data_IF_629974336074
#
_entry.id   IF_629974336074
#
_cell.length_a   1.000
_cell.length_b   1.000
_cell.length_c   1.000
_cell.angle_alpha   90.00
_cell.angle_beta   90.00
_cell.angle_gamma   90.00
#
_symmetry.space_group_name_H-M   'P 1'
#
loop_
_entity.id
_entity.type
_entity.pdbx_description
1 polymer ?
#
# COMPACT_ATOMS: atom_id res chain seq x y z
N UNK A 1 -7.23 -4.72 15.72
CA UNK A 1 -8.40 -5.10 16.22
C UNK A 1 -7.91 -6.41 17.38
N UNK A 2 -6.95 -7.53 17.20
CA UNK A 2 -6.75 -8.56 18.07
C UNK A 2 -6.53 -8.44 19.49
N UNK A 3 -6.54 -7.06 20.03
CA UNK A 3 -6.70 -6.83 21.86
C UNK A 3 -7.96 -6.76 22.24
N UNK A 4 -8.81 -5.68 21.42
CA UNK A 4 -10.37 -5.74 21.98
C UNK A 4 -11.14 -7.03 21.98
N UNK A 5 -11.54 -7.35 23.25
CA UNK A 5 -12.01 -8.82 23.21
C UNK A 5 -13.71 -8.24 24.14
N UNK A 6 -14.03 -6.81 24.83
CA UNK A 6 -14.80 -6.83 25.34
C UNK A 6 -15.58 -4.61 24.77
N UNK A 7 -16.03 -4.22 25.53
CA UNK A 7 -16.57 -3.13 25.27
C UNK A 7 -16.09 -2.19 26.00
N UNK A 8 -15.06 -2.67 27.10
CA UNK A 8 -13.96 -1.33 28.17
C UNK A 8 -12.80 -1.91 27.40
N UNK A 9 -12.69 -2.56 26.60
CA UNK A 9 -11.14 -2.16 26.39
C UNK A 9 -11.30 -1.16 25.44
N UNK A 10 -11.91 -0.60 24.48
CA UNK A 10 -11.89 0.50 23.93
C UNK A 10 -11.45 1.95 25.23
N UNK A 11 -12.23 2.17 25.97
CA UNK A 11 -11.87 3.52 26.80
C UNK A 11 -10.83 2.79 27.62
N UNK A 12 -10.05 2.24 27.98
CA UNK A 12 -8.95 1.44 27.89
C UNK A 12 -7.38 1.72 27.15
N UNK A 13 -7.79 1.68 25.96
CA UNK A 13 -7.01 1.83 24.92
C UNK A 13 -6.79 3.30 24.91
N UNK A 14 -8.30 3.65 24.73
CA UNK A 14 -7.92 5.19 24.15
C UNK A 14 -7.44 6.12 25.30
N UNK A 15 -7.47 6.11 26.60
CA UNK A 15 -6.99 6.74 27.77
C UNK A 15 -5.57 6.35 27.72
N UNK A 16 -5.16 4.97 27.34
CA UNK A 16 -3.73 4.75 27.52
C UNK A 16 -3.03 5.66 26.14
N UNK A 17 -3.29 5.59 24.98
CA UNK A 17 -3.20 6.65 23.78
C UNK A 17 -3.14 8.05 24.12
N UNK A 18 -4.09 8.24 24.66
CA UNK A 18 -3.85 9.78 24.99
C UNK A 18 -2.76 10.05 25.94
N UNK A 19 -2.62 9.14 26.96
CA UNK A 19 -1.54 9.48 27.81
C UNK A 19 -0.28 9.23 27.21
N UNK A 20 0.09 8.65 25.99
CA UNK A 20 0.92 8.52 25.29
C UNK A 20 1.34 9.47 24.32
N UNK A 21 0.44 10.27 24.10
CA UNK A 21 0.51 11.66 23.17
C UNK A 21 0.47 12.76 24.09
N UNK A 22 0.35 12.16 25.17
CA UNK A 22 0.60 13.88 26.31
C UNK A 22 -0.59 14.84 25.79
N UNK A 23 -1.66 14.41 25.30
CA UNK A 23 -2.87 15.24 24.96
C UNK A 23 -4.12 14.80 25.66
N UNK A 24 -5.05 15.34 26.04
CA UNK A 24 -6.23 14.72 26.45
C UNK A 24 -7.39 14.57 24.96
N UNK A 25 -7.19 14.90 23.68
CA UNK A 25 -7.91 14.73 22.65
C UNK A 25 -7.43 14.29 21.39
N UNK A 26 -7.85 13.74 20.26
CA UNK A 26 -7.36 13.75 19.13
C UNK A 26 -8.34 14.27 17.78
N UNK A 27 -7.72 14.88 17.25
CA UNK A 27 -8.42 15.25 16.37
C UNK A 27 -9.59 14.21 15.29
N UNK A 28 -9.05 12.91 15.12
CA UNK A 28 -9.61 11.89 14.55
C UNK A 28 -9.16 10.66 14.93
N UNK A 29 -10.00 9.76 15.74
CA UNK A 29 -9.97 8.45 16.26
C UNK A 29 -10.30 7.45 14.82
N UNK A 30 -9.30 6.00 14.48
CA UNK A 30 -9.78 5.60 13.68
C UNK A 30 -9.71 3.90 14.40
N UNK A 31 -11.18 3.01 14.09
CA UNK A 31 -10.59 1.69 14.01
C UNK A 31 -9.99 1.24 12.93
N UNK A 32 -8.71 0.64 13.81
CA UNK A 32 -7.78 0.48 12.63
C UNK A 32 -7.78 -1.31 11.61
N UNK A 33 -7.55 -0.98 10.67
CA UNK A 33 -7.40 -2.23 9.81
C UNK A 33 -8.58 -2.69 10.01
N UNK A 34 -9.77 -2.25 9.65
CA UNK A 34 -11.16 -2.88 9.22
C UNK A 34 -11.13 -4.15 7.94
N UNK A 35 -11.60 -4.95 8.21
CA UNK A 35 -11.91 -6.01 7.45
C UNK A 35 -13.35 -6.69 7.79
N UNK A 36 -13.51 -7.82 6.85
CA UNK A 36 -14.63 -8.16 7.17
C UNK A 36 -14.98 -8.82 8.81
N UNK A 37 -14.15 -9.57 8.71
CA UNK A 37 -13.67 -9.61 10.49
C UNK A 37 -13.73 -8.52 11.63
N UNK A 38 -12.88 -8.13 11.57
CA UNK A 38 -12.83 -6.85 12.68
C UNK A 38 -14.16 -6.29 13.04
N UNK A 39 -14.81 -5.60 10.89
CA UNK A 39 -16.04 -5.08 11.44
C UNK A 39 -16.83 -5.80 12.20
N UNK A 40 -17.11 -6.97 11.81
CA UNK A 40 -18.54 -8.22 12.47
C UNK A 40 -18.05 -7.89 14.52
N UNK A 41 -16.56 -7.58 14.70
CA UNK A 41 -16.32 -7.59 15.47
C UNK A 41 -16.83 -5.91 16.28
N UNK A 42 -16.37 -4.90 15.73
CA UNK A 42 -17.03 -3.63 15.77
C UNK A 42 -18.97 -4.04 16.11
N UNK A 43 -20.03 -4.54 15.61
CA UNK A 43 -20.87 -4.29 15.26
C UNK A 43 -20.98 -5.28 16.58
N UNK A 44 -20.60 -6.07 16.72
CA UNK A 44 -20.59 -7.03 17.92
C UNK A 44 -20.62 -6.48 19.61
N UNK A 45 -19.75 -5.80 19.59
CA UNK A 45 -18.75 -5.16 21.00
C UNK A 45 -19.63 -3.99 20.88
N UNK A 46 -20.41 -3.31 20.04
CA UNK A 46 -21.14 -1.84 19.95
C UNK A 46 -19.84 -0.71 19.99
N UNK A 47 -18.99 -0.98 19.16
CA UNK A 47 -17.83 -0.18 19.25
C UNK A 47 -18.21 1.23 19.05
N UNK A 48 -18.96 1.24 17.74
CA UNK A 48 -19.41 2.28 17.49
C UNK A 48 -20.00 3.59 18.16
N UNK A 49 -20.82 3.07 19.49
CA UNK A 49 -21.30 4.09 20.57
C UNK A 49 -20.27 4.34 21.11
N UNK A 50 -19.08 3.32 21.38
CA UNK A 50 -17.95 4.07 22.35
C UNK A 50 -17.35 5.14 21.55
N UNK A 51 -16.79 5.04 20.12
CA UNK A 51 -16.57 6.46 19.84
C UNK A 51 -17.51 7.59 19.80
N UNK A 52 -18.42 7.62 19.89
CA UNK A 52 -19.58 8.68 19.98
C UNK A 52 -19.69 9.24 21.40
N UNK A 53 -19.84 8.27 22.18
CA UNK A 53 -19.73 8.77 23.85
C UNK A 53 -18.49 9.45 24.07
N UNK A 54 -17.02 9.11 23.31
CA UNK A 54 -16.10 9.34 23.36
C UNK A 54 -15.96 10.85 22.26
N UNK A 55 -16.67 10.96 21.49
CA UNK A 55 -16.56 12.61 20.62
C UNK A 55 -17.96 13.43 21.69
N UNK A 56 -18.56 13.10 22.46
CA UNK A 56 -19.47 13.68 23.01
C UNK A 56 -18.95 14.29 23.94
N UNK A 57 -17.92 13.27 24.86
CA UNK A 57 -16.91 13.53 25.72
C UNK A 57 -15.74 14.44 25.64
N UNK A 58 -15.30 14.95 23.62
CA UNK A 58 -14.30 15.68 23.86
C UNK A 58 -13.32 15.51 23.38
N UNK A 59 -13.04 14.04 23.52
CA UNK A 59 -11.35 12.97 23.79
C UNK A 59 -11.60 12.53 22.24
N UNK A 60 -12.29 12.56 21.52
CA UNK A 60 -12.17 12.48 19.92
C UNK A 60 -12.75 13.52 19.24
N UNK A 61 -12.48 14.23 17.83
CA UNK A 61 -13.17 15.28 17.18
C UNK A 61 -14.25 14.79 16.26
N UNK A 62 -13.37 13.40 15.21
CA UNK A 62 -13.99 13.04 14.02
C UNK A 62 -13.30 11.16 14.67
N UNK A 63 -14.31 10.37 14.12
CA UNK A 63 -15.11 8.76 14.01
C UNK A 63 -14.27 8.35 12.62
N UNK A 64 -13.43 7.40 12.35
CA UNK A 64 -12.59 7.16 11.09
C UNK A 64 -12.81 5.91 11.40
N UNK A 65 -11.87 5.30 10.17
CA UNK A 65 -11.28 3.43 10.15
C UNK A 65 -9.96 3.94 8.76
N UNK A 66 -9.33 2.62 8.78
CA UNK A 66 -8.39 2.27 8.24
C UNK A 66 -8.52 1.24 7.53
N UNK A 67 -8.42 0.98 6.31
CA UNK A 67 -8.84 -0.36 6.09
C UNK A 67 -8.24 -1.11 4.88
N UNK A 68 -8.36 -3.03 4.83
CA UNK A 68 -7.28 -3.39 4.42
C UNK A 68 -8.70 -4.96 4.04
N UNK A 69 -9.32 -4.58 3.53
CA UNK A 69 -9.89 -5.85 2.35
C UNK A 69 -10.69 -5.54 0.82
N UNK A 70 -11.33 -6.26 0.68
CA UNK A 70 -12.26 -6.43 -1.12
C UNK A 70 -13.33 -4.60 -0.76
N UNK A 71 -13.66 -4.24 -2.20
CA UNK A 71 -14.14 -3.04 -2.19
C UNK A 71 -15.78 -3.33 -1.71
N UNK A 72 -16.25 -4.47 -1.95
CA UNK A 72 -17.18 -4.86 -1.58
C UNK A 72 -17.59 -5.26 0.07
N UNK A 73 -16.52 -5.39 0.53
CA UNK A 73 -16.69 -5.16 2.53
C UNK A 73 -16.62 -3.47 2.66
N UNK A 74 -15.72 -3.07 1.80
CA UNK A 74 -15.30 -1.41 2.10
C UNK A 74 -16.66 -0.75 1.88
N UNK A 75 -17.56 -0.90 0.72
CA UNK A 75 -18.90 -0.35 0.76
C UNK A 75 -19.87 -0.57 1.89
N UNK A 76 -19.94 -1.99 2.26
CA UNK A 76 -20.67 -2.03 3.45
C UNK A 76 -20.33 -1.59 5.01
N UNK A 77 -18.99 -1.35 4.40
CA UNK A 77 -18.41 -0.23 6.11
C UNK A 77 -18.99 0.98 5.55
N UNK A 78 -18.49 1.35 4.66
CA UNK A 78 -18.89 3.22 4.34
C UNK A 78 -20.67 3.46 4.43
N UNK A 79 -21.55 2.84 3.96
CA UNK A 79 -22.99 2.54 4.44
C UNK A 79 -23.57 2.29 5.73
N UNK A 80 -22.59 1.92 6.29
CA UNK A 80 -23.43 1.03 8.13
C UNK A 80 -23.04 2.29 8.46
N UNK A 81 -22.44 3.56 8.92
CA UNK A 81 -22.21 4.48 9.40
C UNK A 81 -21.62 6.03 8.49
N UNK A 82 -22.01 7.24 9.48
CA UNK A 82 -21.55 8.77 8.88
C UNK A 82 -20.19 8.38 9.53
N UNK A 83 -19.46 7.99 8.76
CA UNK A 83 -18.07 8.13 9.15
C UNK A 83 -17.57 9.81 8.85
N UNK A 84 -16.36 10.66 9.32
CA UNK A 84 -15.90 11.36 9.23
C UNK A 84 -14.84 11.24 8.17
N UNK A 85 -14.17 9.90 8.24
CA UNK A 85 -12.65 9.77 7.60
C UNK A 85 -12.41 8.22 7.17
N UNK A 86 -12.32 8.20 5.84
CA UNK A 86 -12.15 6.84 5.45
C UNK A 86 -10.38 6.70 5.13
N UNK A 87 -9.57 5.99 5.61
CA UNK A 87 -8.05 5.77 5.39
C UNK A 87 -7.93 4.55 4.47
N UNK A 88 -7.43 4.83 3.33
CA UNK A 88 -7.11 3.23 2.52
C UNK A 88 -5.91 3.66 1.75
N UNK A 89 -5.80 2.21 1.66
CA UNK A 89 -3.75 2.14 0.45
C UNK A 89 -4.48 2.58 -0.83
N UNK A 90 -3.47 3.45 -1.33
CA UNK A 90 -4.14 3.89 -2.94
C UNK A 90 -2.59 4.40 -3.04
N UNK A 91 -1.88 3.98 -4.31
CA UNK A 91 -1.08 4.75 -5.27
C UNK A 91 -0.92 3.96 -6.74
N UNK A 92 -0.27 4.89 -7.57
CA UNK A 92 -0.24 4.43 -9.08
C UNK A 92 -0.27 2.83 -9.25
N UNK A 93 0.63 1.98 -8.53
CA UNK A 93 1.15 0.85 -9.07
C UNK A 93 -0.45 -0.28 -7.88
N UNK A 94 -1.07 0.22 -6.98
CA UNK A 94 -2.06 -0.49 -6.07
C UNK A 94 -3.05 0.00 -6.35
N UNK A 95 -3.76 0.87 -7.22
CA UNK A 95 -4.83 1.55 -7.61
C UNK A 95 -6.23 0.66 -7.64
N UNK A 96 -6.17 -0.59 -7.84
CA UNK A 96 -7.05 -1.10 -8.12
C UNK A 96 -7.11 -2.69 -6.98
N UNK A 97 -5.99 -2.60 -5.87
CA UNK A 97 -6.03 -3.20 -5.09
C UNK A 97 -7.06 -2.72 -3.82
N UNK A 98 -7.64 -4.00 -2.61
CA UNK A 98 -8.64 -3.56 -1.39
C UNK A 98 -9.91 -2.65 -1.49
N UNK A 99 -9.40 -1.63 -1.57
CA UNK A 99 -11.30 -0.34 -1.70
C UNK A 99 -10.68 0.05 -3.23
N UNK A 100 -10.11 0.01 -4.35
CA UNK A 100 -9.28 0.55 -5.63
C UNK A 100 -10.04 1.65 -5.50
N UNK A 101 -9.70 2.51 -6.44
CA UNK A 101 -10.45 3.83 -7.09
C UNK A 101 -11.87 4.12 -6.88
N UNK A 102 -12.44 2.88 -6.87
CA UNK A 102 -13.97 2.72 -6.93
C UNK A 102 -14.02 3.22 -5.33
N UNK A 103 -13.66 2.59 -4.21
CA UNK A 103 -14.09 3.09 -3.09
C UNK A 103 -13.77 3.96 -2.84
N UNK A 104 -12.39 4.88 -2.92
CA UNK A 104 -11.46 6.15 -2.98
C UNK A 104 -13.07 7.15 -3.38
N UNK A 105 -13.49 6.95 -4.50
CA UNK A 105 -14.71 7.62 -5.26
C UNK A 105 -15.96 7.94 -4.27
N UNK A 106 -16.36 6.46 -4.34
CA UNK A 106 -17.85 5.99 -3.39
C UNK A 106 -17.56 6.49 -2.19
N UNK A 107 -16.65 6.64 -1.39
CA UNK A 107 -16.17 7.33 -0.27
C UNK A 107 -16.53 8.62 -0.17
N UNK A 108 -15.59 9.15 -1.36
CA UNK A 108 -15.74 11.07 -1.36
C UNK A 108 -16.59 11.55 -1.86
N UNK A 109 -17.97 10.71 -2.67
CA UNK A 109 -18.92 10.74 -3.06
C UNK A 109 -20.34 11.13 -1.97
N UNK A 110 -19.80 10.37 -0.54
CA UNK A 110 -20.89 10.37 0.40
C UNK A 110 -20.05 11.62 1.41
N UNK A 111 -19.07 12.42 1.22
CA UNK A 111 -18.67 13.62 1.80
C UNK A 111 -17.80 13.21 2.98
N UNK A 112 -17.44 11.40 2.81
CA UNK A 112 -16.42 11.42 3.54
C UNK A 112 -15.16 11.54 3.49
N UNK A 113 -14.13 12.32 4.11
CA UNK A 113 -12.83 12.50 3.72
C UNK A 113 -11.90 11.54 3.56
N UNK A 114 -11.41 10.95 2.43
CA UNK A 114 -10.68 9.77 1.86
C UNK A 114 -8.65 10.80 2.10
N UNK A 115 -8.70 9.61 2.98
CA UNK A 115 -7.04 9.70 3.59
C UNK A 115 -6.14 8.56 2.70
N UNK A 116 -5.17 9.11 2.03
CA UNK A 116 -4.15 7.95 1.50
C UNK A 116 -3.27 7.24 2.26
N UNK A 117 -2.65 5.82 2.43
CA UNK A 117 -1.96 5.90 3.24
C UNK A 117 -0.99 4.84 1.76
N UNK A 118 0.06 4.53 2.52
CA UNK A 118 1.15 3.62 1.55
C UNK A 118 1.46 4.69 0.31
N UNK A 119 1.64 5.80 -0.01
CA UNK A 119 1.53 6.77 -1.43
C UNK A 119 2.67 6.27 -2.07
N UNK A 120 4.23 6.02 -1.59
CA UNK A 120 5.04 5.55 -1.67
C UNK A 120 5.44 4.35 -1.55
N UNK A 121 4.29 2.90 -1.74
CA UNK A 121 4.28 1.87 -1.55
C UNK A 121 5.67 1.31 -0.76
N UNK A 122 6.00 2.08 0.59
CA UNK A 122 6.64 2.08 1.67
C UNK A 122 8.22 2.27 0.90
N UNK A 123 8.55 3.02 0.42
CA UNK A 123 9.54 3.77 0.02
C UNK A 123 10.30 3.15 -1.41
N UNK A 124 9.20 1.93 -1.75
CA UNK A 124 9.78 1.72 -3.67
C UNK A 124 9.80 2.70 -4.51
N UNK A 125 8.12 3.47 -4.50
CA UNK A 125 8.41 4.70 -5.91
C UNK A 125 9.57 5.24 -5.58
N UNK A 126 9.85 6.08 -4.22
CA UNK A 126 11.12 6.69 -4.33
C UNK A 126 12.35 5.78 -4.53
N UNK A 127 12.80 4.60 -5.25
CA UNK A 127 13.66 4.16 -5.35
C UNK A 127 13.65 3.35 -6.19
N UNK A 128 13.24 3.95 -7.57
CA UNK A 128 13.26 3.55 -8.99
C UNK A 128 14.78 2.73 -9.16
N UNK A 129 14.44 2.13 -10.08
CA UNK A 129 15.47 0.88 -11.09
C UNK A 129 15.84 1.72 -12.13
N UNK A 130 17.22 1.62 -12.50
CA UNK A 130 17.42 2.16 -13.72
C UNK A 130 16.79 2.25 -14.82
N UNK A 131 16.12 1.46 -15.14
CA UNK A 131 15.25 1.11 -16.53
C UNK A 131 13.89 2.04 -16.33
N UNK A 132 13.15 1.89 -15.08
CA UNK A 132 12.37 3.33 -14.62
C UNK A 132 13.08 4.78 -14.43
N UNK A 133 13.92 4.64 -14.38
CA UNK A 133 14.57 6.24 -13.73
C UNK A 133 14.82 6.57 -15.48
N UNK A 134 15.65 5.68 -16.16
CA UNK A 134 15.23 6.29 -18.00
C UNK A 134 14.15 6.73 -18.50
N UNK A 135 12.70 6.12 -17.89
CA UNK A 135 11.52 6.28 -18.43
C UNK A 135 11.30 7.72 -17.73
N UNK A 136 11.65 7.87 -16.30
CA UNK A 136 11.62 8.91 -16.14
C UNK A 136 11.66 10.24 -15.79
N UNK A 137 13.54 10.12 -16.53
CA UNK A 137 14.34 11.09 -17.55
C UNK A 137 13.57 11.78 -18.77
N UNK A 138 12.99 10.63 -19.47
CA UNK A 138 12.11 11.20 -20.36
C UNK A 138 10.78 12.06 -20.09
N UNK A 139 10.85 12.75 -19.27
CA UNK A 139 9.32 13.11 -18.51
C UNK A 139 9.05 14.75 -18.81
N UNK A 140 8.19 15.22 -19.40
CA UNK A 140 8.21 16.39 -20.00
C UNK A 140 8.81 17.65 -18.98
N UNK A 141 8.00 17.27 -17.16
CA UNK A 141 8.16 18.30 -16.32
C UNK A 141 9.83 17.01 -15.37
N UNK A 142 10.85 17.77 -14.82
CA UNK A 142 11.39 16.75 -14.29
C UNK A 142 10.92 16.95 -12.39
N UNK A 143 10.79 15.68 -12.31
CA UNK A 143 10.76 15.93 -10.64
C UNK A 143 11.27 14.26 -10.33
N UNK A 144 11.26 14.28 -8.87
CA UNK A 144 12.13 13.07 -7.69
C UNK A 144 11.31 11.93 -7.87
N UNK A 145 11.73 10.40 -8.15
CA UNK A 145 10.49 9.85 -8.44
C UNK A 145 9.46 9.56 -7.13
N UNK A 146 10.09 10.23 -5.49
CA UNK A 146 8.81 10.52 -4.73
C UNK A 146 7.84 11.77 -5.02
N UNK A 147 8.07 12.72 -5.63
CA UNK A 147 7.54 13.53 -6.23
C UNK A 147 6.06 13.15 -6.83
N UNK A 148 6.50 12.47 -8.27
CA UNK A 148 5.75 11.12 -9.08
C UNK A 148 4.64 11.01 -8.35
N UNK A 149 5.08 9.68 -7.10
CA UNK A 149 4.25 9.14 -6.38
C UNK A 149 3.25 10.02 -5.72
N UNK A 150 3.56 11.19 -4.99
CA UNK A 150 2.99 12.08 -3.93
C UNK A 150 2.06 13.15 -4.89
N UNK A 151 2.56 13.75 -6.28
CA UNK A 151 1.49 14.46 -7.05
C UNK A 151 0.61 13.55 -7.75
N UNK A 152 0.46 12.32 -7.94
CA UNK A 152 -0.20 11.08 -8.78
C UNK A 152 -1.33 11.02 -7.81
N UNK A 153 -1.11 11.20 -6.26
CA UNK A 153 -2.42 11.14 -5.44
C UNK A 153 -2.94 12.45 -5.33
N UNK A 154 -2.56 13.55 -5.16
CA UNK A 154 -3.17 15.14 -5.26
C UNK A 154 -3.63 15.59 -6.56
N UNK A 155 -3.25 14.43 -7.70
CA UNK A 155 -4.20 15.06 -8.56
C UNK A 155 -5.27 14.74 -8.14
N UNK A 156 -6.15 13.26 -7.74
CA UNK A 156 -7.16 12.97 -7.82
C UNK A 156 -8.16 13.96 -6.84
N UNK A 157 -9.56 14.22 -7.54
CA UNK A 157 -10.37 15.53 -6.83
C UNK A 157 -10.91 14.53 -4.83
N UNK A 158 -10.60 13.26 -5.11
CA UNK A 158 -11.52 12.47 -4.22
C UNK A 158 -10.89 12.28 -3.15
N UNK A 159 -9.17 12.73 -3.26
CA UNK A 159 -8.29 12.55 -2.18
C UNK A 159 -8.50 13.79 -0.90
N UNK A 160 -8.37 13.86 0.13
CA UNK A 160 -8.86 14.99 1.44
C UNK A 160 -6.85 15.14 1.82
N UNK A 161 -6.03 14.18 1.95
CA UNK A 161 -4.95 13.70 2.34
C UNK A 161 -4.30 13.12 2.33
N UNK A 162 -2.96 12.73 1.96
CA UNK A 162 -1.99 11.80 2.14
C UNK A 162 -1.40 11.58 3.29
N UNK A 163 -0.27 10.06 3.37
CA UNK A 163 0.51 9.77 5.08
C UNK A 163 1.47 9.55 4.10
N UNK A 164 2.60 10.24 3.83
CA UNK A 164 4.23 9.75 3.26
C UNK A 164 5.39 9.66 4.83
N UNK A 165 5.68 8.56 4.88
CA UNK A 165 6.43 8.37 5.77
C UNK A 165 7.51 8.73 5.65
N UNK A 166 8.82 9.46 6.65
CA UNK A 166 9.67 10.29 6.31
C UNK A 166 11.14 9.66 7.30
N UNK A 167 12.14 9.39 6.93
CA UNK A 167 13.33 8.85 7.52
C UNK A 167 14.21 10.08 8.12
N UNK A 168 14.34 10.84 7.40
CA UNK A 168 15.35 12.15 7.15
C UNK A 168 14.58 13.25 7.30
N UNK A 169 15.43 14.34 7.91
CA UNK A 169 14.96 15.87 7.54
C UNK A 169 15.39 16.46 6.19
N UNK A 170 15.90 15.57 5.21
CA UNK A 170 16.23 15.71 3.63
C UNK A 170 14.78 15.54 3.14
N UNK A 171 13.93 14.25 3.66
CA UNK A 171 12.58 13.79 2.82
C UNK A 171 11.50 14.54 3.42
N UNK A 172 11.59 15.41 4.41
CA UNK A 172 10.64 16.34 5.50
C UNK A 172 10.77 17.59 4.39
N UNK A 173 11.70 18.44 3.60
CA UNK A 173 12.14 19.34 3.16
C UNK A 173 11.58 18.77 1.82
N UNK A 174 11.74 17.84 1.23
CA UNK A 174 11.43 17.35 -0.41
C UNK A 174 9.78 17.38 -0.02
N UNK A 175 9.27 16.53 0.98
CA UNK A 175 8.17 16.23 0.70
C UNK A 175 6.84 17.73 1.00
N UNK A 176 7.64 18.38 2.44
CA UNK A 176 7.07 20.01 1.79
C UNK A 176 6.27 20.97 0.72
N UNK A 177 8.00 20.65 0.03
CA UNK A 177 8.05 21.14 -1.35
C UNK A 177 6.87 20.32 -2.39
N UNK A 178 7.35 19.48 -2.53
CA UNK A 178 6.03 18.68 -3.12
C UNK A 178 4.57 18.90 -2.60
N UNK A 179 4.46 19.08 -1.36
CA UNK A 179 2.89 19.48 -0.90
C UNK A 179 3.01 20.92 -1.71
N UNK A 180 4.06 21.81 -1.41
CA UNK A 180 3.48 23.27 -1.76
C UNK A 180 3.01 23.19 -3.68
N UNK A 181 3.69 22.41 -3.92
CA UNK A 181 3.25 22.12 -5.50
C UNK A 181 2.30 21.34 -5.88
N UNK A 182 1.33 21.01 -5.11
CA UNK A 182 0.50 19.61 -5.16
C UNK A 182 -0.97 20.57 -5.62
N UNK A 183 -1.23 19.89 -6.22
CA UNK A 183 -3.49 20.35 -6.49
C UNK A 183 -4.17 19.15 -7.45
N UNK A 184 -5.25 19.17 -7.24
CA UNK A 184 -6.35 18.42 -7.81
C UNK A 184 -5.94 18.81 -10.00
N UNK A 185 -5.55 17.90 -10.02
CA UNK A 185 -5.90 18.02 -11.68
C UNK A 185 -4.75 18.28 -12.60
N UNK A 186 -3.48 18.96 -11.62
CA UNK A 186 -2.21 19.26 -12.09
C UNK A 186 -1.32 18.58 -13.09
N UNK A 187 -1.40 17.06 -12.63
CA UNK A 187 -0.78 15.94 -14.13
C UNK A 187 -1.46 16.21 -15.17
N UNK A 188 -0.86 16.71 -16.19
CA UNK A 188 -0.78 16.63 -17.78
C UNK A 188 -1.07 15.53 -18.34
N UNK A 189 -1.53 15.27 -19.33
CA UNK A 189 -2.24 13.88 -20.13
C UNK A 189 -0.86 13.17 -20.48
N UNK A 190 0.34 13.48 -21.12
CA UNK A 190 1.44 13.01 -20.76
C UNK A 190 2.27 12.51 -19.93
N UNK A 191 2.10 13.42 -18.46
CA UNK A 191 2.29 13.19 -17.17
C UNK A 191 2.11 11.56 -16.60
N UNK A 192 0.29 11.30 -16.45
CA UNK A 192 -0.12 10.53 -16.87
C UNK A 192 0.09 9.38 -17.26
N UNK A 193 0.25 9.62 -18.78
CA UNK A 193 0.60 8.02 -20.00
C UNK A 193 1.87 7.90 -19.00
N UNK A 194 2.95 8.45 -18.77
CA UNK A 194 4.12 8.29 -17.86
C UNK A 194 4.05 7.40 -16.95
N UNK A 195 3.17 7.75 -15.91
CA UNK A 195 3.21 7.03 -15.04
C UNK A 195 2.47 5.89 -14.94
N UNK A 196 1.53 5.79 -15.83
CA UNK A 196 0.84 4.32 -16.44
C UNK A 196 2.06 3.52 -16.87
N UNK A 197 2.85 4.30 -17.49
CA UNK A 197 4.20 2.95 -18.12
C UNK A 197 4.67 3.00 -16.72
N UNK A 198 5.34 3.49 -16.43
CA UNK A 198 6.39 3.28 -14.63
C UNK A 198 5.16 2.33 -13.80
N UNK A 199 4.41 2.38 -13.81
CA UNK A 199 3.25 1.48 -12.96
C UNK A 199 3.26 0.49 -13.41
N UNK A 200 3.11 -0.43 -15.02
CA UNK A 200 3.59 -1.57 -15.48
C UNK A 200 4.66 -1.96 -15.27
N UNK A 201 5.77 -1.27 -15.12
CA UNK A 201 7.28 -1.29 -15.13
C UNK A 201 6.93 -2.23 -14.03
N UNK A 202 6.70 -1.69 -12.46
CA UNK A 202 6.74 -1.95 -11.25
C UNK A 202 5.38 -3.44 -11.20
N UNK A 203 4.68 -3.00 -11.89
CA UNK A 203 3.90 -4.84 -11.74
C UNK A 203 4.53 -5.54 -12.56
N UNK A 204 4.89 -5.87 -13.34
CA UNK A 204 6.28 -6.34 -14.32
C UNK A 204 6.84 -7.41 -13.30
N UNK A 205 7.58 -6.30 -12.13
CA UNK A 205 8.49 -6.74 -11.04
C UNK A 205 8.40 -6.64 -9.92
N UNK A 206 7.55 -7.54 -9.63
CA UNK A 206 6.63 -8.12 -8.36
C UNK A 206 6.19 -9.36 -8.40
N UNK A 207 6.90 -10.30 -7.82
CA UNK A 207 6.57 -11.60 -7.04
C UNK A 207 5.81 -11.54 -6.37
N UNK A 208 6.30 -10.83 -4.84
CA UNK A 208 5.26 -11.19 -3.59
C UNK A 208 5.38 -9.36 -3.37
N UNK A 209 3.94 -9.01 -3.24
CA UNK A 209 2.98 -7.85 -3.39
C UNK A 209 3.75 -7.16 -2.37
N UNK A 210 5.05 -7.48 -1.42
CA UNK A 210 5.23 -6.73 -0.30
C UNK A 210 5.32 -5.10 -0.26
N UNK A 211 4.87 -4.45 0.30
CA UNK A 211 4.50 -3.29 0.86
C UNK A 211 6.04 -2.04 1.44
N UNK A 212 6.92 -3.25 2.20
CA UNK A 212 7.80 -2.92 3.38
C UNK A 212 7.33 -1.64 4.48
N UNK A 213 5.85 -1.85 4.60
CA UNK A 213 5.09 -1.67 5.72
C UNK A 213 5.88 -1.96 6.93
N UNK A 214 6.40 -2.90 7.17
CA UNK A 214 6.90 -3.53 8.69
C UNK A 214 6.01 -4.28 9.57
N UNK A 215 4.77 -4.01 9.24
CA UNK A 215 4.09 -4.44 10.47
C UNK A 215 3.75 -5.83 10.81
N UNK A 216 5.15 -6.91 10.09
CA UNK A 216 4.83 -7.93 10.26
C UNK A 216 5.87 -8.10 10.93
N UNK A 217 6.85 -7.23 11.88
CA UNK A 217 7.93 -7.49 12.65
C UNK A 217 7.40 -7.00 13.56
N UNK A 218 8.42 -6.98 14.94
CA UNK A 218 9.45 -8.16 14.97
C UNK A 218 8.55 -10.07 15.02
N UNK A 219 9.19 -10.64 14.01
CA UNK A 219 9.64 -11.70 14.13
C UNK A 219 9.66 -12.48 15.40
N UNK A 220 9.04 -14.06 16.13
CA UNK A 220 9.55 -14.24 17.35
C UNK A 220 10.64 -15.00 16.97
N UNK A 221 10.92 -15.68 16.02
CA UNK A 221 12.32 -16.45 15.19
C UNK A 221 13.22 -15.44 14.32
N UNK A 222 12.88 -14.02 14.65
CA UNK A 222 14.55 -13.45 13.88
C UNK A 222 14.08 -13.18 12.56
N UNK A 223 13.56 -13.59 12.04
CA UNK A 223 13.30 -13.40 10.41
C UNK A 223 12.40 -12.18 10.40
N UNK A 224 13.62 -11.58 9.52
CA UNK A 224 13.48 -10.05 8.62
C UNK A 224 12.90 -10.47 7.41
N UNK A 225 10.97 -10.42 7.64
CA UNK A 225 10.13 -10.55 6.41
C UNK A 225 10.48 -9.75 5.13
N UNK A 226 10.33 -8.19 5.52
CA UNK A 226 10.42 -7.73 4.50
C UNK A 226 12.12 -7.37 3.50
N UNK A 227 12.54 -7.96 4.02
CA UNK A 227 14.10 -8.04 3.47
C UNK A 227 14.00 -9.20 2.40
N UNK A 228 13.76 -10.27 3.16
CA UNK A 228 13.47 -11.53 2.73
C UNK A 228 12.77 -11.48 1.05
N UNK A 229 11.69 -11.15 1.15
CA UNK A 229 10.52 -10.42 0.22
C UNK A 229 11.28 -9.27 -0.97
N UNK A 230 12.05 -8.31 -0.38
CA UNK A 230 12.66 -7.30 -0.86
C UNK A 230 14.04 -8.06 -2.01
N UNK A 231 14.86 -9.04 -1.37
CA UNK A 231 15.77 -9.81 -2.16
C UNK A 231 15.01 -10.86 -3.23
N UNK A 232 13.61 -11.82 -2.92
CA UNK A 232 13.53 -12.33 -3.86
C UNK A 232 13.04 -11.32 -5.14
N UNK A 233 11.75 -10.46 -4.87
CA UNK A 233 11.42 -9.97 -5.48
C UNK A 233 12.49 -9.25 -6.38
N UNK A 234 13.75 -8.41 -5.89
CA UNK A 234 14.86 -8.13 -6.84
C UNK A 234 15.54 -9.52 -7.92
N UNK A 235 14.69 -10.27 -7.81
CA UNK A 235 15.01 -11.11 -8.82
C UNK A 235 14.51 -11.22 -10.30
N UNK A 236 13.34 -10.34 -10.23
CA UNK A 236 12.79 -9.64 -11.35
C UNK A 236 13.10 -8.45 -11.69
N UNK A 237 14.52 -7.54 -10.82
CA UNK A 237 15.03 -6.81 -11.50
C UNK A 237 16.69 -6.56 -11.57
N UNK A 238 16.90 -7.17 -11.67
CA UNK A 238 18.45 -7.69 -11.91
C UNK A 238 19.01 -8.78 -12.51
N UNK A 239 19.89 -8.99 -14.08
CA UNK A 239 20.48 -9.63 -14.18
C UNK A 239 21.69 -10.39 -13.51
N UNK A 240 21.22 -10.84 -11.75
CA UNK A 240 21.93 -10.84 -11.23
C UNK A 240 21.76 -11.61 -10.05
N UNK A 241 21.12 -13.24 -10.47
CA UNK A 241 20.79 -14.32 -9.46
C UNK A 241 21.90 -14.44 -8.68
N UNK A 242 23.11 -14.71 -8.65
CA UNK A 242 24.35 -14.93 -7.94
C UNK A 242 24.58 -13.80 -7.11
N UNK A 243 24.11 -12.71 -6.95
CA UNK A 243 24.57 -10.91 -5.95
C UNK A 243 23.05 -11.36 -5.27
N UNK A 244 22.17 -12.00 -5.21
CA UNK A 244 20.47 -11.66 -5.15
C UNK A 244 20.93 -12.97 -3.34
N UNK A 245 21.54 -14.07 -4.06
CA UNK A 245 21.74 -15.45 -3.68
C UNK A 245 22.99 -15.25 -2.21
N UNK A 246 23.62 -14.59 -2.62
CA UNK A 246 25.01 -13.91 -2.19
C UNK A 246 24.19 -13.17 -0.78
N UNK A 247 23.85 -12.23 -1.07
CA UNK A 247 23.25 -11.02 -0.17
C UNK A 247 21.80 -11.89 1.05
N UNK A 248 21.38 -13.00 0.77
CA UNK A 248 20.06 -13.83 0.63
C UNK A 248 20.91 -14.46 2.37
N UNK A 249 22.17 -14.94 1.76
CA UNK A 249 22.94 -16.09 2.36
C UNK A 249 24.23 -15.32 3.56
N UNK A 250 24.13 -13.75 3.13
CA UNK A 250 24.35 -13.12 4.64
C UNK A 250 23.70 -12.63 5.37
N UNK A 251 22.49 -12.90 4.96
CA UNK A 251 21.34 -12.56 6.35
C UNK A 251 21.80 -14.05 7.24
N UNK A 252 21.57 -13.62 8.51
CA UNK A 252 21.45 -14.76 9.66
C UNK A 252 20.60 -16.07 9.48
N UNK A 253 21.25 -17.07 9.39
CA UNK A 253 20.25 -18.15 9.36
C UNK A 253 20.26 -19.27 10.86
N UNK A 254 20.82 -18.75 11.84
CA UNK A 254 20.92 -19.52 12.94
C UNK A 254 20.55 -18.54 14.42
N UNK A 255 20.27 -18.99 15.40
CA UNK A 255 20.02 -18.22 16.49
C UNK A 255 21.10 -17.73 16.47
N UNK A 256 22.39 -18.47 17.14
CA UNK A 256 23.57 -17.64 17.14
C UNK A 256 24.25 -16.23 16.66
N UNK A 257 24.35 -16.51 14.87
CA UNK A 257 24.26 -15.27 14.21
C UNK A 257 23.38 -14.46 14.31
N UNK A 258 22.21 -14.81 14.35
CA UNK A 258 21.33 -13.52 14.86
C UNK A 258 21.98 -12.25 16.14
N UNK A 259 22.66 -12.77 17.04
CA UNK A 259 22.96 -12.43 18.08
C UNK A 259 24.48 -11.47 17.99
N UNK A 260 24.81 -11.58 16.22
CA UNK A 260 25.56 -10.87 15.70
C UNK A 260 25.29 -9.80 14.70
N UNK A 261 23.83 -10.65 14.09
CA UNK A 261 23.63 -9.64 12.87
C UNK A 261 22.01 -9.27 13.56
N UNK A 262 21.30 -8.58 14.14
CA UNK A 262 20.74 -8.39 15.00
C UNK A 262 20.03 -7.56 13.93
N UNK A 263 18.17 -8.24 14.08
CA UNK A 263 17.37 -7.74 12.95
C UNK A 263 17.42 -8.41 11.54
N UNK A 264 18.57 -8.87 10.98
CA UNK A 264 18.58 -10.06 9.71
C UNK A 264 18.48 -11.29 9.35
N UNK A 265 17.60 -11.75 10.11
CA UNK A 265 17.56 -13.17 9.69
C UNK A 265 16.54 -13.75 8.53
N UNK A 266 17.72 -14.66 8.21
CA UNK A 266 16.84 -14.86 6.50
C UNK A 266 15.43 -15.61 6.82
N UNK A 267 14.88 -16.30 5.14
CA UNK A 267 13.82 -16.99 5.28
C UNK A 267 14.12 -18.30 6.21
N UNK A 268 14.78 -18.74 6.08
CA UNK A 268 15.34 -20.33 6.85
C UNK A 268 14.64 -20.54 8.23
N UNK A 269 15.16 -19.28 8.89
CA UNK A 269 14.47 -19.77 10.44
C UNK A 269 13.00 -19.27 10.21
N UNK A 270 12.41 -19.54 9.74
CA UNK A 270 10.78 -19.50 9.12
C UNK A 270 10.02 -20.77 9.49
N UNK A 271 9.47 -21.05 11.04
CA UNK A 271 8.99 -22.28 11.20
C UNK A 271 7.67 -22.25 11.62
N UNK A 272 7.14 -21.71 10.77
CA UNK A 272 5.65 -21.28 9.96
C UNK A 272 4.71 -20.20 11.27
N UNK A 273 5.34 -20.45 12.37
CA UNK A 273 4.20 -20.04 13.44
C UNK A 273 3.00 -19.18 13.15
N UNK A 274 3.36 -18.61 12.46
CA UNK A 274 1.83 -17.76 11.68
C UNK A 274 1.44 -16.50 12.61
N UNK A 275 2.71 -15.79 13.57
CA UNK A 275 1.99 -15.20 14.51
C UNK A 275 2.30 -13.48 13.47
N UNK A 276 3.12 -13.62 12.45
CA UNK A 276 3.00 -12.41 11.65
C UNK A 276 1.57 -12.09 10.83
N UNK A 277 0.63 -12.91 10.84
CA UNK A 277 0.06 -13.09 9.88
C UNK A 277 -1.18 -12.12 10.77
N UNK A 278 -1.31 -12.36 12.69
CA UNK A 278 -2.38 -11.13 13.48
C UNK A 278 -1.80 -9.96 13.13
N UNK A 279 -0.93 -9.30 13.18
CA UNK A 279 -0.36 -8.40 13.32
C UNK A 279 -0.32 -7.78 11.39
N UNK A 280 -0.51 -8.30 10.57
CA UNK A 280 0.06 -7.85 9.36
C UNK A 280 -1.51 -7.80 8.63
N UNK A 281 -1.74 -6.16 7.85
CA UNK A 281 -3.00 -6.21 7.51
C UNK A 281 -3.36 -6.51 6.01
N UNK A 282 -2.58 -6.87 5.18
CA UNK A 282 -2.01 -6.86 4.00
C UNK A 282 -2.37 -8.85 3.61
N UNK A 283 -3.18 -8.94 3.09
CA UNK A 283 -3.52 -10.22 2.45
C UNK A 283 -2.72 -11.27 1.97
N UNK A 284 -0.87 -11.36 2.47
CA UNK A 284 -0.18 -12.17 2.01
C UNK A 284 -0.12 -12.99 2.81
N UNK A 285 0.18 -14.44 2.47
CA UNK A 285 0.49 -15.66 3.51
C UNK A 285 2.05 -15.79 3.62
N UNK A 286 2.50 -14.93 4.55
CA UNK A 286 3.81 -14.64 4.94
C UNK A 286 4.60 -16.05 5.00
N UNK A 287 4.26 -16.91 5.50
CA UNK A 287 4.91 -18.10 5.89
C UNK A 287 4.72 -19.05 4.95
N UNK A 288 4.14 -19.07 4.01
CA UNK A 288 3.66 -19.77 2.47
C UNK A 288 5.00 -19.12 1.29
N UNK A 289 4.91 -17.55 1.86
CA UNK A 289 6.15 -16.96 0.74
C UNK A 289 7.42 -16.89 1.09
N UNK A 290 7.52 -17.12 2.39
CA UNK A 290 9.17 -17.35 3.09
C UNK A 290 9.66 -18.59 2.49
N UNK A 291 8.65 -19.73 2.34
CA UNK A 291 9.08 -20.88 2.18
C UNK A 291 9.71 -20.77 0.63
N UNK A 292 8.51 -20.33 0.04
CA UNK A 292 8.90 -19.81 -1.24
C UNK A 292 10.59 -19.07 -1.89
N UNK A 293 10.72 -18.32 -0.75
CA UNK A 293 11.81 -16.96 -0.77
C UNK A 293 12.77 -18.41 -0.62
N UNK A 294 12.85 -19.41 0.62
CA UNK A 294 14.06 -20.04 1.01
C UNK A 294 14.52 -21.21 -0.07
N UNK A 295 13.42 -21.48 -0.88
CA UNK A 295 13.53 -22.71 -1.99
C UNK A 295 14.27 -21.58 -3.46
N UNK A 296 13.39 -20.55 -3.28
CA UNK A 296 15.02 -19.70 -4.50
C UNK A 296 15.63 -19.42 -4.03
N UNK A 297 16.18 -19.30 -2.82
CA UNK A 297 17.44 -18.28 -2.59
C UNK A 297 18.51 -19.12 -2.25
N UNK A 298 17.75 -20.08 -1.10
CA UNK A 298 19.01 -20.84 -0.08
C UNK A 298 19.11 -22.16 -0.88
N UNK A 299 17.84 -22.54 -1.68
CA UNK A 299 18.09 -23.95 -2.09
C UNK A 299 18.43 -23.61 -3.77
N UNK A 300 18.45 -22.33 -4.28
CA UNK A 300 18.79 -22.25 -5.63
C UNK A 300 17.96 -23.11 -6.53
N UNK A 301 16.15 -23.16 -6.08
CA UNK A 301 15.53 -23.25 -7.14
C UNK A 301 15.41 -22.68 -7.75
N UNK A 302 14.50 -22.92 -9.53
CA UNK A 302 14.11 -22.00 -10.45
C UNK A 302 12.95 -21.78 -10.02
N UNK A 303 13.31 -20.29 -10.37
CA UNK A 303 11.70 -19.23 -9.89
C UNK A 303 10.43 -20.15 -10.31
N UNK A 304 10.84 -19.79 -11.68
CA UNK A 304 9.72 -20.57 -12.82
C UNK A 304 9.03 -21.96 -11.87
N UNK A 305 9.89 -22.58 -11.25
CA UNK A 305 8.92 -24.01 -10.75
C UNK A 305 8.48 -23.76 -9.39
N UNK A 306 9.20 -22.89 -8.67
CA UNK A 306 8.49 -22.67 -6.73
C UNK A 306 7.36 -21.91 -7.24
N UNK A 307 7.13 -20.92 -8.34
CA UNK A 307 6.01 -19.51 -8.50
C UNK A 307 4.87 -20.27 -9.17
N UNK A 308 5.14 -21.11 -9.99
CA UNK A 308 4.36 -21.68 -11.34
C UNK A 308 4.58 -20.51 -12.12
N UNK A 309 5.46 -19.52 -12.08
CA UNK A 309 4.96 -18.95 -13.40
C UNK A 309 5.93 -19.10 -14.56
N UNK A 310 4.41 -19.90 -15.45
CA UNK A 310 5.29 -19.87 -16.64
C UNK A 310 5.27 -18.35 -17.48
N UNK A 311 6.85 -17.97 -17.33
CA UNK A 311 7.13 -17.45 -18.00
C UNK A 311 6.58 -16.94 -19.50
N UNK A 312 5.47 -16.95 -19.98
CA UNK A 312 5.21 -16.53 -21.14
C UNK A 312 5.64 -15.28 -21.59
N UNK A 313 6.50 -14.94 -22.64
CA UNK A 313 6.94 -13.80 -22.84
C UNK A 313 5.75 -12.61 -22.78
N UNK A 314 5.90 -12.00 -23.03
CA UNK A 314 4.92 -10.45 -22.58
C UNK A 314 4.10 -10.80 -23.51
N UNK A 315 2.89 -11.17 -22.60
CA UNK A 315 1.34 -11.24 -23.00
C UNK A 315 0.44 -10.82 -22.03
N UNK A 316 0.69 -10.77 -20.80
CA UNK A 316 -0.23 -9.92 -20.26
C UNK A 316 -0.37 -8.57 -20.36
N UNK A 317 -0.81 -7.95 -20.79
CA UNK A 317 -1.03 -6.53 -20.85
C UNK A 317 -2.54 -6.57 -22.06
N UNK A 318 -3.28 -7.06 -20.91
CA UNK A 318 -4.59 -6.71 -21.27
C UNK A 318 -4.65 -4.91 -20.86
N UNK A 319 -4.55 -4.15 -21.91
CA UNK A 319 -4.13 -2.76 -22.35
C UNK A 319 -5.87 -2.05 -22.03
N UNK A 320 -7.02 -3.23 -21.57
CA UNK A 320 -7.95 -2.90 -21.62
C UNK A 320 -8.59 -3.13 -19.95
N UNK A 321 -7.83 -3.03 -19.19
CA UNK A 321 -7.70 -2.76 -17.54
C UNK A 321 -6.81 -1.29 -16.87
N UNK A 322 -5.97 -0.95 -17.86
CA UNK A 322 -4.71 0.02 -16.86
C UNK A 322 -5.80 1.36 -17.37
N UNK A 323 -6.75 1.66 -17.19
CA UNK A 323 -7.30 2.87 -16.92
C UNK A 323 -7.21 3.56 -15.61
N UNK A 324 -5.83 4.40 -15.70
CA UNK A 324 -5.16 5.32 -14.58
C UNK A 324 -6.59 6.44 -14.67
N UNK A 325 -7.47 6.96 -14.09
CA UNK A 325 -8.16 8.10 -14.12
C UNK A 325 -7.79 9.35 -14.97
N UNK A 326 -8.06 9.75 -16.00
CA UNK A 326 -7.53 11.04 -16.98
C UNK A 326 -7.27 10.33 -18.17
N UNK A 327 -6.96 9.10 -18.02
CA UNK A 327 -6.46 8.72 -19.87
C UNK A 327 -7.97 8.28 -20.68
N UNK A 328 -7.96 8.72 -21.17
CA UNK A 328 -9.15 8.73 -22.22
C UNK A 328 -8.50 7.05 -23.81
N UNK A 329 -9.41 6.31 -23.54
CA UNK A 329 -8.99 4.96 -24.51
C UNK A 329 -8.59 4.90 -25.80
N UNK A 330 -7.42 5.17 -25.93
CA UNK A 330 -7.07 5.17 -27.07
C UNK A 330 -6.88 3.72 -27.93
N UNK A 331 -7.57 2.90 -27.80
CA UNK A 331 -8.00 1.98 -28.06
C UNK A 331 -9.33 1.70 -29.02
N UNK A 332 -10.09 3.03 -29.16
CA UNK A 332 -11.23 3.18 -29.61
C UNK A 332 -10.71 3.97 -31.08
N UNK A 333 -10.82 3.44 -32.41
CA UNK A 333 -10.48 4.06 -33.39
C UNK A 333 -11.55 5.41 -33.86
N UNK A 334 -11.52 6.59 -33.49
CA UNK A 334 -12.18 7.13 -33.76
C UNK A 334 -13.28 7.41 -35.24
N UNK A 335 -14.46 6.98 -34.97
CA UNK A 335 -15.69 6.85 -35.62
C UNK A 335 -16.08 7.86 -36.35
N UNK A 336 -15.05 8.45 -37.19
CA UNK A 336 -15.73 9.60 -37.91
C UNK A 336 -17.31 9.32 -38.88
N UNK A 337 -18.10 9.85 -37.88
CA UNK A 337 -19.68 10.10 -38.22
C UNK A 337 -19.19 11.04 -39.45
N UNK A 338 -19.92 10.21 -40.96
CA UNK A 338 -19.66 11.15 -42.00
C UNK A 338 -21.36 11.89 -42.25
N UNK A 339 -21.14 13.11 -41.71
CA UNK A 339 -22.24 13.83 -42.60
C UNK A 339 -23.63 14.01 -41.67
N UNK A 340 -24.01 15.03 -41.08
CA UNK A 340 -25.28 15.62 -40.94
C UNK A 340 -25.30 17.01 -41.36
N UNK A 341 -25.46 17.40 -42.86
CA UNK A 341 -26.00 18.46 -43.54
C UNK A 341 -27.00 19.30 -42.22
N UNK A 342 -27.34 20.34 -42.49
CA UNK A 342 -28.06 21.04 -41.54
C UNK A 342 -27.72 22.30 -41.08
N UNK A 343 -27.59 23.37 -41.99
CA UNK A 343 -28.46 24.52 -42.81
C UNK A 343 -29.49 25.07 -42.07
N UNK A 344 -29.38 26.22 -41.32
CA UNK A 344 -29.93 27.19 -40.62
C UNK A 344 -30.38 27.79 -38.99
#
# INVERSE_FOLDING_TARGET
>A
MGRVTKSEDFDKFLNLQLKKLQTEYVDIYLFHGLNRQSFQQVKKLGLIKKMEEAKANGKIKGIGFSFHDSFDVFKEIIDYYNWDMAQIQWNFVDYNTQATTKGLEYAASKGIAVVVMEPIKGGKLATPTTEIEEIIEDAPKKRTPADWALQYIWNHPGVSLLLSGMGSMQMVKENIESADNSGINTLSQEELNLITTVAIRYKKKSIIPCTNCRYCLPCPNGVFIPQNFRILNELLWVENKEGQVVKYNSLAKSEEELKTKEDEGNASLCIQCGECLEKYPQSIDIPTELEKVHMVLGEEQEISDVFKLFLRGPSFVDKEEFQIIGVEDISKPETRNPGTIGAL
#
